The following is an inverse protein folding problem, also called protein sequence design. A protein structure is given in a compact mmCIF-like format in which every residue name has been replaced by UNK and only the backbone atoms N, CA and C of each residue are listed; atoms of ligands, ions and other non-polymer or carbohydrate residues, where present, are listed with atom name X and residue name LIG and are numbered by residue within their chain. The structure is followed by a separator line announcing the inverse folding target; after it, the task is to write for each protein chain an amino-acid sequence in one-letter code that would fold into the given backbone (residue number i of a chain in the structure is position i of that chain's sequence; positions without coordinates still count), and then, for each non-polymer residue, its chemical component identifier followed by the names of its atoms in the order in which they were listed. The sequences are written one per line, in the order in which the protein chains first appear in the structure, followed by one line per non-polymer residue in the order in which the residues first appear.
data_IF_703879826640
#
_entry.id   IF_703879826640
#
_cell.length_a   1.000
_cell.length_b   1.000
_cell.length_c   1.000
_cell.angle_alpha   90.00
_cell.angle_beta   90.00
_cell.angle_gamma   90.00
#
_symmetry.space_group_name_H-M   'P 1'
#
loop_
_entity.id
_entity.type
_entity.pdbx_description
1 polymer ?
#
# COMPACT_ATOMS: atom_id res chain seq x y z
N UNK A 1 12.19 -8.61 -11.25
CA UNK A 1 11.63 -8.53 -9.92
C UNK A 1 9.99 -7.88 -10.20
N UNK A 2 9.59 -7.02 -11.21
CA UNK A 2 8.51 -6.72 -10.93
C UNK A 2 7.62 -7.25 -12.15
N UNK A 3 8.33 -7.65 -13.08
CA UNK A 3 7.92 -8.74 -13.95
C UNK A 3 7.31 -9.86 -13.74
N UNK A 4 7.82 -10.44 -12.43
CA UNK A 4 7.77 -11.37 -11.77
C UNK A 4 6.58 -11.85 -10.87
N UNK A 5 6.02 -10.56 -10.49
CA UNK A 5 5.13 -10.51 -9.77
C UNK A 5 3.88 -9.92 -10.32
N UNK A 6 3.73 -10.21 -11.56
CA UNK A 6 2.62 -10.38 -12.55
C UNK A 6 1.53 -8.56 -11.89
N UNK A 7 2.39 -7.54 -11.62
CA UNK A 7 1.64 -6.31 -11.45
C UNK A 7 2.03 -4.73 -12.47
N UNK A 8 0.48 -4.71 -12.97
CA UNK A 8 0.70 -3.92 -13.77
C UNK A 8 1.36 -2.65 -13.72
N UNK A 9 2.51 -2.36 -14.73
CA UNK A 9 3.42 -1.14 -14.38
C UNK A 9 3.16 0.04 -14.81
N UNK A 10 1.91 0.56 -14.75
CA UNK A 10 1.03 1.78 -14.41
C UNK A 10 0.67 1.91 -12.99
N UNK A 11 0.10 0.70 -12.93
CA UNK A 11 -0.55 0.89 -11.03
C UNK A 11 0.75 0.61 -10.20
N UNK A 12 1.60 0.05 -10.43
CA UNK A 12 2.93 0.33 -9.67
C UNK A 12 3.40 1.40 -9.60
N UNK A 13 3.73 2.10 -10.45
CA UNK A 13 4.03 3.87 -10.83
C UNK A 13 3.37 4.84 -9.96
N UNK A 14 1.99 4.14 -10.02
CA UNK A 14 1.36 5.58 -9.14
C UNK A 14 1.24 5.20 -7.81
N UNK A 15 1.47 3.73 -7.24
CA UNK A 15 1.10 3.51 -5.94
C UNK A 15 2.42 3.63 -5.62
N UNK A 16 4.08 3.24 -5.83
CA UNK A 16 4.92 2.27 -5.06
C UNK A 16 5.62 3.54 -4.07
N UNK A 17 4.95 4.84 -4.29
CA UNK A 17 5.88 5.74 -3.16
C UNK A 17 4.63 5.71 -2.36
N UNK A 18 3.46 5.74 -2.44
CA UNK A 18 2.59 5.32 -1.01
C UNK A 18 2.42 4.64 -0.34
N UNK A 19 3.27 3.33 -1.12
CA UNK A 19 3.24 1.83 -0.25
C UNK A 19 4.94 2.33 0.78
N UNK A 20 5.73 2.68 0.36
CA UNK A 20 7.20 3.21 0.90
C UNK A 20 6.93 3.90 2.14
N UNK A 21 5.79 5.27 1.75
CA UNK A 21 5.63 6.33 2.53
C UNK A 21 5.31 5.42 4.08
N UNK A 22 4.28 4.43 3.71
CA UNK A 22 3.63 3.90 4.84
C UNK A 22 4.89 3.25 5.96
N UNK A 23 5.43 2.31 4.85
CA UNK A 23 6.26 1.55 5.23
C UNK A 23 7.31 2.30 6.42
N UNK A 24 7.94 3.53 6.49
CA UNK A 24 8.69 4.66 6.99
C UNK A 24 8.00 4.97 8.09
N UNK A 25 6.20 5.76 7.98
CA UNK A 25 5.64 5.58 9.39
C UNK A 25 5.82 4.38 10.03
N UNK A 26 5.39 3.55 9.56
CA UNK A 26 5.31 1.97 10.78
C UNK A 26 6.70 2.02 11.47
N UNK A 27 7.82 1.94 10.20
CA UNK A 27 9.28 1.55 10.87
C UNK A 27 9.28 2.30 11.92
N UNK A 28 8.90 3.66 11.82
CA UNK A 28 9.56 4.58 12.90
C UNK A 28 8.54 4.87 13.83
N UNK A 29 7.68 4.72 14.35
CA UNK A 29 6.41 4.62 14.57
C UNK A 29 6.06 3.42 15.87
N UNK A 30 6.11 2.18 15.52
CA UNK A 30 5.87 0.89 15.47
C UNK A 30 7.52 0.36 15.87
N UNK A 31 7.62 -0.83 14.50
CA UNK A 31 8.41 -1.42 14.56
C UNK A 31 9.04 -1.58 13.10
N UNK A 32 10.80 -1.73 13.03
CA UNK A 32 11.07 -2.29 11.81
C UNK A 32 10.87 -3.46 11.16
N UNK A 33 10.55 -4.21 11.93
CA UNK A 33 9.58 -5.56 11.38
C UNK A 33 8.41 -5.54 11.11
N UNK A 34 7.54 -4.70 11.43
CA UNK A 34 6.54 -4.80 11.46
C UNK A 34 6.03 -4.07 9.86
N UNK A 35 6.75 -3.16 9.48
CA UNK A 35 6.81 -2.24 8.25
C UNK A 35 6.31 -3.13 7.00
N UNK A 36 7.08 -3.97 6.52
CA UNK A 36 6.83 -4.95 5.62
C UNK A 36 5.74 -5.60 5.42
N UNK A 37 5.20 -6.18 6.86
CA UNK A 37 4.07 -6.83 6.76
C UNK A 37 2.84 -5.81 6.60
N UNK A 38 2.90 -4.91 7.52
CA UNK A 38 1.60 -3.98 7.25
C UNK A 38 1.77 -3.43 5.50
N UNK A 39 2.80 -3.29 5.21
CA UNK A 39 2.94 -2.93 3.29
C UNK A 39 1.94 -4.38 2.72
N UNK A 40 2.68 -5.11 3.15
CA UNK A 40 1.87 -6.29 2.51
C UNK A 40 0.28 -6.60 2.64
N UNK A 41 -0.02 -6.43 3.96
CA UNK A 41 -1.16 -6.76 3.95
C UNK A 41 -2.39 -5.59 3.53
N UNK A 42 -1.72 -4.06 3.71
CA UNK A 42 -1.88 -2.92 2.87
C UNK A 42 -2.54 -3.40 1.70
N UNK A 43 -1.44 -4.06 0.98
CA UNK A 43 -1.49 -4.46 -0.54
C UNK A 43 -2.77 -5.58 -0.72
N UNK A 44 -2.38 -6.53 0.31
CA UNK A 44 -3.78 -7.58 0.04
C UNK A 44 -5.01 -7.25 0.05
N UNK A 45 -5.57 -6.25 0.51
CA UNK A 45 -6.68 -6.02 1.16
C UNK A 45 -7.28 -4.79 0.82
N UNK A 46 -5.95 -3.96 -0.45
CA UNK A 46 -6.48 -3.36 -1.24
C UNK A 46 -6.89 -4.08 -2.84
N UNK A 47 -6.23 -4.88 -3.12
CA UNK A 47 -6.40 -5.93 -4.32
C UNK A 47 -7.55 -6.62 -4.44
N UNK A 48 -8.02 -6.83 -3.47
CA UNK A 48 -8.88 -7.24 -2.68
C UNK A 48 -10.62 -6.82 -3.24
N UNK A 49 -10.56 -5.48 -3.03
CA UNK A 49 -11.60 -4.70 -3.23
C UNK A 49 -11.94 -4.11 -4.24
N UNK A 50 -10.73 -4.24 -5.31
CA UNK A 50 -10.52 -3.78 -6.61
C UNK A 50 -10.59 -4.91 -7.64
N UNK A 51 -10.65 -5.96 -7.35
CA UNK A 51 -10.79 -7.10 -8.31
C UNK A 51 -11.68 -7.24 -9.08
N UNK A 52 -11.64 -6.79 -10.03
CA UNK A 52 -12.37 -7.02 -11.27
C UNK A 52 -12.41 -5.11 -12.28
N UNK A 53 -11.93 -4.15 -11.66
CA UNK A 53 -12.04 -3.31 -11.63
C UNK A 53 -10.95 -2.49 -12.33
N UNK A 54 -10.79 -1.35 -13.56
CA UNK A 54 -10.13 -0.68 -14.20
C UNK A 54 -8.70 -0.25 -13.07
N UNK A 55 -7.52 -0.39 -13.93
CA UNK A 55 -6.49 0.14 -13.70
C UNK A 55 -6.48 1.65 -12.48
N UNK A 56 -7.33 2.51 -12.90
CA UNK A 56 -7.50 4.06 -12.50
C UNK A 56 -8.55 3.97 -10.97
N UNK A 57 -9.83 2.51 -10.90
CA UNK A 57 -10.12 2.51 -10.07
C UNK A 57 -9.26 1.62 -8.72
N UNK A 58 -8.22 0.61 -9.53
CA UNK A 58 -7.41 -0.06 -8.83
C UNK A 58 -6.52 1.31 -7.95
N UNK A 59 -5.76 1.79 -8.56
CA UNK A 59 -5.17 3.04 -8.35
C UNK A 59 -5.56 3.91 -7.17
N UNK A 60 -6.94 4.52 -7.33
CA UNK A 60 -7.44 5.26 -6.62
C UNK A 60 -7.58 4.74 -5.31
N UNK A 61 -8.52 3.43 -5.21
CA UNK A 61 -8.24 2.40 -4.13
C UNK A 61 -7.41 2.58 -3.20
N UNK A 62 -5.93 1.70 -3.79
CA UNK A 62 -4.73 1.76 -3.42
C UNK A 62 -4.74 2.90 -2.32
N UNK A 63 -4.59 4.11 -3.14
CA UNK A 63 -4.02 5.37 -2.57
C UNK A 63 -5.02 5.76 -1.33
N UNK A 64 -6.38 5.47 -1.50
CA UNK A 64 -7.15 5.98 -0.26
C UNK A 64 -7.23 4.83 0.79
N UNK A 65 -6.69 4.03 0.74
CA UNK A 65 -6.63 2.79 1.55
C UNK A 65 -5.28 2.91 2.06
N UNK A 66 -4.08 3.29 1.63
CA UNK A 66 -2.84 3.65 1.97
C UNK A 66 -2.92 4.88 3.00
N UNK A 67 -3.67 5.95 2.53
CA UNK A 67 -3.43 6.93 3.09
C UNK A 67 -4.63 7.10 4.62
N UNK A 68 -5.66 6.22 4.39
CA UNK A 68 -5.93 6.14 5.98
C UNK A 68 -5.41 5.38 6.98
N UNK A 69 -4.95 3.85 6.41
CA UNK A 69 -3.73 3.08 7.18
C UNK A 69 -2.50 4.14 7.62
N UNK A 70 -1.72 4.97 7.12
CA UNK A 70 -0.64 6.45 7.62
C UNK A 70 -1.65 7.30 8.21
N UNK A 71 -2.59 7.41 8.20
CA UNK A 71 -3.58 8.46 9.59
C UNK A 71 -3.72 7.52 10.85
N UNK A 72 -4.15 6.33 10.63
CA UNK A 72 -3.87 4.95 11.78
C UNK A 72 -3.01 4.75 12.61
N UNK A 73 -2.17 4.96 11.76
CA UNK A 73 -0.61 4.56 12.19
C UNK A 73 0.33 5.64 12.75
N UNK A 74 -0.17 7.25 12.49
CA UNK A 74 0.22 7.96 13.04
C UNK A 74 -0.52 8.96 14.15
N UNK A 75 -1.87 8.22 14.43
CA UNK A 75 -2.76 8.41 15.60
C UNK A 75 -2.92 7.65 16.95
N UNK A 76 -2.01 6.64 16.38
CA UNK A 76 -2.20 5.67 17.78
C UNK A 76 -1.37 6.12 19.11
N UNK A 77 -1.58 7.23 19.07
CA UNK A 77 0.17 7.90 20.33
C UNK A 77 -0.62 7.65 21.35
#
# INVERSE_FOLDING_TARGET
MTSTLDVDPQVLRATIKDVLDLTSIVAHEHSRPAAPVTAFLAGLAAGQRTSGGTHAEQIEAIQQHLAHLADLARGTR
#
